data_IF_549829807332
#
_entry.id   IF_549829807332
#
_cell.length_a   1.000
_cell.length_b   1.000
_cell.length_c   1.000
_cell.angle_alpha   90.00
_cell.angle_beta   90.00
_cell.angle_gamma   90.00
#
_symmetry.space_group_name_H-M   'P 1'
#
loop_
_entity.id
_entity.type
_entity.pdbx_description
1 polymer ?
#
# COMPACT_ATOMS: atom_id res chain seq x y z
N UNK A 1 14.45 17.07 4.95
CA UNK A 1 13.91 15.72 3.94
C UNK A 1 14.84 14.53 4.65
N UNK A 2 14.18 13.65 5.16
CA UNK A 2 14.77 12.54 5.59
C UNK A 2 15.31 11.87 4.17
N UNK A 3 16.69 11.31 3.84
CA UNK A 3 17.19 10.56 2.99
C UNK A 3 16.85 9.66 3.59
N UNK A 4 17.21 8.67 4.92
CA UNK A 4 16.34 7.08 4.75
C UNK A 4 14.79 6.90 4.48
N UNK A 5 14.23 8.08 4.69
CA UNK A 5 12.84 8.28 4.40
C UNK A 5 12.54 7.53 2.91
N UNK A 6 13.19 8.27 2.25
CA UNK A 6 13.06 8.12 0.64
C UNK A 6 13.69 6.90 0.33
N UNK A 7 15.19 6.49 0.85
CA UNK A 7 15.61 5.27 0.50
C UNK A 7 14.48 3.81 0.65
N UNK A 8 14.12 4.01 1.61
CA UNK A 8 13.12 3.22 2.50
C UNK A 8 11.73 2.72 1.45
N UNK A 9 11.42 4.22 1.07
CA UNK A 9 10.05 4.19 0.17
C UNK A 9 10.31 3.60 -1.38
N UNK A 10 11.61 4.08 -1.81
CA UNK A 10 12.26 3.54 -2.87
C UNK A 10 12.40 1.93 -3.19
N UNK A 11 13.01 1.40 -2.07
CA UNK A 11 13.46 0.31 -1.99
C UNK A 11 11.28 -0.76 -1.45
N UNK A 12 10.49 -0.31 -0.88
CA UNK A 12 9.23 -0.79 -0.80
C UNK A 12 8.44 -1.06 -2.27
N UNK A 13 8.90 -0.12 -2.97
CA UNK A 13 8.27 0.43 -4.29
C UNK A 13 8.85 -0.73 -5.29
N UNK A 14 10.22 -0.84 -5.13
CA UNK A 14 10.95 -2.06 -6.08
C UNK A 14 10.65 -3.33 -5.57
N UNK A 15 10.01 -3.83 -4.36
CA UNK A 15 9.75 -4.69 -3.75
C UNK A 15 8.36 -4.94 -4.44
N UNK A 16 6.72 -4.09 -4.12
CA UNK A 16 5.83 -4.25 -4.90
C UNK A 16 5.93 -4.39 -6.35
N UNK A 17 6.63 -3.42 -6.89
CA UNK A 17 7.40 -3.79 -8.29
C UNK A 17 7.40 -5.12 -8.95
N UNK A 18 8.35 -6.00 -8.17
CA UNK A 18 9.08 -7.02 -8.80
C UNK A 18 8.03 -8.36 -8.25
N UNK A 19 7.16 -8.42 -6.80
CA UNK A 19 5.91 -9.15 -7.23
C UNK A 19 4.85 -8.31 -8.14
N UNK A 20 4.64 -7.58 -8.32
CA UNK A 20 3.77 -7.30 -9.37
C UNK A 20 4.00 -7.92 -10.99
N UNK A 21 5.70 -7.72 -11.45
CA UNK A 21 5.79 -8.22 -12.49
C UNK A 21 6.05 -10.68 -12.67
N UNK A 22 6.19 -10.58 -11.04
CA UNK A 22 6.38 -12.09 -11.05
C UNK A 22 5.04 -12.18 -11.29
N UNK A 23 4.12 -11.81 -10.76
CA UNK A 23 2.73 -12.33 -10.44
C UNK A 23 1.91 -11.74 -11.71
N UNK A 24 2.25 -11.01 -12.71
CA UNK A 24 2.08 -10.65 -14.22
C UNK A 24 2.52 -11.63 -15.06
N UNK A 25 3.59 -12.29 -14.92
CA UNK A 25 4.26 -13.46 -15.70
C UNK A 25 3.63 -14.50 -15.78
N UNK A 26 3.31 -14.93 -14.34
CA UNK A 26 2.89 -16.06 -14.07
C UNK A 26 1.42 -15.96 -14.49
N UNK A 27 0.06 -15.37 -14.59
CA UNK A 27 -1.02 -14.72 -14.91
C UNK A 27 -0.85 -14.71 -16.73
N UNK A 28 0.14 -14.31 -17.17
CA UNK A 28 0.26 -13.93 -18.63
C UNK A 28 -0.67 -12.61 -18.98
N UNK A 29 -0.20 -11.66 -18.53
CA UNK A 29 -0.99 -10.60 -18.49
C UNK A 29 -0.01 -9.45 -18.26
N UNK A 30 -0.33 -8.51 -18.64
CA UNK A 30 0.08 -7.17 -18.78
C UNK A 30 0.46 -6.51 -17.33
N UNK A 31 0.72 -5.96 -16.34
CA UNK A 31 1.07 -5.68 -15.03
C UNK A 31 0.47 -4.41 -14.67
N UNK A 32 0.28 -4.06 -15.28
CA UNK A 32 -1.19 -2.59 -15.57
C UNK A 32 -2.40 -3.35 -15.35
N UNK A 33 -2.80 -4.86 -15.66
CA UNK A 33 -3.88 -5.01 -15.87
C UNK A 33 -4.52 -6.19 -14.16
N UNK A 34 -3.05 -6.37 -13.75
CA UNK A 34 -3.39 -6.95 -12.38
C UNK A 34 -4.41 -6.14 -11.63
N UNK A 35 -5.19 -7.75 -10.88
CA UNK A 35 -5.85 -6.49 -10.08
C UNK A 35 -5.60 -7.42 -8.54
N UNK A 36 -5.85 -7.20 -7.27
CA UNK A 36 -5.36 -7.31 -6.05
C UNK A 36 -5.62 -9.21 -6.19
N UNK A 37 -6.90 -9.38 -6.77
CA UNK A 37 -6.65 -11.17 -6.54
C UNK A 37 -5.99 -11.88 -7.02
N UNK A 38 -5.16 -11.57 -8.12
CA UNK A 38 -4.03 -12.17 -8.85
C UNK A 38 -3.24 -12.02 -7.68
N UNK A 39 -2.74 -10.76 -7.09
CA UNK A 39 -1.72 -11.36 -6.14
C UNK A 39 -1.71 -12.06 -4.98
N UNK A 40 -3.22 -11.62 -4.06
CA UNK A 40 -3.45 -12.93 -3.25
C UNK A 40 -3.72 -14.14 -3.64
N UNK A 41 -4.06 -14.51 -4.69
CA UNK A 41 -3.88 -16.22 -5.31
C UNK A 41 -2.87 -16.45 -5.76
N UNK A 42 -1.93 -16.09 -6.07
CA UNK A 42 -0.32 -15.92 -6.10
C UNK A 42 0.05 -16.42 -5.20
N UNK A 43 0.04 -15.41 -3.62
CA UNK A 43 1.06 -15.84 -2.28
C UNK A 43 0.09 -16.99 -1.73
N UNK A 44 -0.97 -17.08 -2.06
CA UNK A 44 -2.18 -18.82 -1.53
C UNK A 44 -1.17 -19.66 -2.15
N UNK A 45 -1.19 -19.83 -3.50
CA UNK A 45 -0.29 -20.98 -4.03
C UNK A 45 1.19 -21.05 -3.72
N UNK A 46 1.61 -19.97 -3.23
CA UNK A 46 3.36 -20.05 -3.52
C UNK A 46 4.08 -20.09 -2.06
N UNK A 47 2.91 -19.16 -1.33
CA UNK A 47 3.44 -18.95 -0.01
C UNK A 47 2.67 -19.37 1.02
N UNK A 48 1.64 -20.13 1.21
CA UNK A 48 1.43 -20.82 2.27
C UNK A 48 0.13 -19.80 2.87
N UNK A 49 0.03 -18.58 1.77
CA UNK A 49 -0.74 -17.92 2.42
C UNK A 49 -2.80 -18.55 2.44
N UNK A 50 -3.41 -18.12 3.51
CA UNK A 50 -4.97 -18.14 3.47
C UNK A 50 -5.74 -17.30 3.88
N UNK A 51 -6.77 -16.94 3.02
CA UNK A 51 -7.56 -15.76 3.43
C UNK A 51 -8.45 -16.49 4.23
N UNK A 52 -8.90 -15.11 4.78
CA UNK A 52 -9.88 -15.77 6.08
C UNK A 52 -11.03 -15.03 6.19
N UNK A 53 -12.36 -14.77 5.52
CA UNK A 53 -13.40 -13.74 5.82
C UNK A 53 -14.00 -14.34 7.25
N UNK A 54 -13.64 -13.19 8.31
CA UNK A 54 -14.84 -12.88 9.23
C UNK A 54 -15.69 -11.83 9.65
N UNK A 55 -16.79 -12.36 9.92
CA UNK A 55 -17.89 -11.19 10.64
C UNK A 55 -17.38 -10.86 12.39
N UNK A 56 -18.05 -9.32 12.43
CA UNK A 56 -17.44 -9.23 13.55
C UNK A 56 -17.80 -9.96 15.18
N UNK A 57 -18.46 -10.54 14.95
CA UNK A 57 -18.74 -12.00 16.10
C UNK A 57 -17.69 -13.05 15.67
N UNK A 58 -16.61 -13.61 15.05
CA UNK A 58 -15.86 -14.14 15.11
C UNK A 58 -14.66 -13.67 15.08
N UNK A 59 -14.20 -12.34 14.97
CA UNK A 59 -13.10 -11.49 15.07
C UNK A 59 -13.57 -11.13 16.78
N UNK A 60 -14.23 -10.99 17.57
CA UNK A 60 -14.38 -11.20 18.77
C UNK A 60 -13.96 -12.65 19.71
N UNK A 61 -14.13 -13.67 18.96
CA UNK A 61 -13.71 -14.80 19.52
C UNK A 61 -11.94 -14.86 19.51
N UNK A 62 -11.69 -14.38 18.84
CA UNK A 62 -10.00 -14.02 18.62
C UNK A 62 -9.18 -12.97 19.50
N UNK A 63 -10.20 -12.01 19.34
CA UNK A 63 -9.50 -10.86 19.90
C UNK A 63 -10.53 -9.90 21.19
N UNK A 64 -10.16 -9.65 22.18
CA UNK A 64 -11.02 -9.32 23.21
C UNK A 64 -11.87 -7.77 23.07
N UNK A 65 -10.74 -7.25 22.23
CA UNK A 65 -11.60 -5.53 21.78
C UNK A 65 -11.45 -5.59 20.28
N UNK A 66 -12.92 -5.93 19.60
CA UNK A 66 -12.57 -5.96 18.11
C UNK A 66 -13.05 -4.34 17.12
N UNK A 67 -13.21 -3.44 18.26
CA UNK A 67 -13.27 -2.01 18.05
C UNK A 67 -12.38 -1.18 16.98
N UNK A 68 -12.65 -1.08 15.59
CA UNK A 68 -11.81 -0.59 15.19
C UNK A 68 -10.89 -1.63 14.05
N UNK A 69 -10.70 -2.94 14.70
CA UNK A 69 -9.60 -3.99 13.46
C UNK A 69 -10.87 -4.23 11.86
N UNK A 70 -9.73 -4.32 11.13
CA UNK A 70 -10.69 -4.58 9.91
C UNK A 70 -9.77 -6.36 9.37
N UNK A 71 -8.63 -6.24 9.95
CA UNK A 71 -7.97 -7.48 9.56
C UNK A 71 -6.73 -7.62 10.62
N UNK A 72 -6.52 -8.97 10.83
CA UNK A 72 -5.31 -9.86 11.34
C UNK A 72 -4.60 -10.44 10.59
N UNK A 73 -3.06 -10.74 10.71
CA UNK A 73 -2.28 -11.71 10.18
C UNK A 73 -1.94 -12.94 11.28
N UNK A 74 -2.37 -13.52 11.09
CA UNK A 74 -1.68 -14.69 11.74
C UNK A 74 -0.98 -15.66 11.44
N UNK A 75 0.59 -15.95 12.11
CA UNK A 75 1.37 -16.91 11.63
C UNK A 75 2.11 -17.52 12.16
N UNK A 76 2.35 -18.93 11.50
CA UNK A 76 3.17 -20.02 12.36
C UNK A 76 4.32 -20.24 11.35
N UNK A 77 4.85 -21.45 11.82
CA UNK A 77 6.16 -21.80 11.32
C UNK A 77 5.42 -22.75 9.89
N UNK A 78 4.59 -23.07 9.29
CA UNK A 78 3.72 -23.33 8.00
C UNK A 78 3.01 -22.65 7.22
N UNK A 79 2.27 -21.91 7.89
CA UNK A 79 1.26 -21.18 7.01
C UNK A 79 1.08 -19.74 7.49
N UNK A 80 0.70 -18.50 6.74
CA UNK A 80 0.21 -17.60 7.58
C UNK A 80 -1.14 -17.56 6.51
N UNK A 81 -2.40 -16.77 7.97
CA UNK A 81 -3.73 -16.73 7.86
C UNK A 81 -3.94 -15.34 7.70
N UNK A 82 -4.58 -14.70 7.08
CA UNK A 82 -4.64 -12.82 6.45
C UNK A 82 -6.44 -13.04 7.28
N UNK A 83 -7.01 -12.62 8.25
CA UNK A 83 -8.36 -12.70 8.35
C UNK A 83 -8.75 -11.22 7.82
N UNK A 84 -9.87 -10.98 7.37
CA UNK A 84 -10.28 -9.64 7.29
C UNK A 84 -11.83 -9.75 7.48
N UNK A 85 -12.18 -8.26 7.87
CA UNK A 85 -13.54 -8.06 8.30
C UNK A 85 -14.54 -8.26 6.81
N UNK A 86 -15.16 -9.16 6.38
CA UNK A 86 -16.16 -9.49 5.36
C UNK A 86 -17.42 -8.13 5.49
N UNK A 87 -17.76 -7.73 6.30
CA UNK A 87 -19.18 -7.05 6.80
C UNK A 87 -18.72 -5.44 6.33
N UNK A 88 -17.25 -5.15 6.05
CA UNK A 88 -16.71 -3.92 5.52
C UNK A 88 -17.19 -3.57 3.91
N UNK A 89 -17.14 -2.71 3.49
CA UNK A 89 -17.40 -2.38 1.75
C UNK A 89 -15.90 -3.01 1.05
N UNK A 90 -15.97 -3.22 -0.09
CA UNK A 90 -15.48 -3.78 -0.95
C UNK A 90 -13.50 -3.14 -0.99
N UNK A 91 -13.98 -1.99 -1.03
CA UNK A 91 -13.25 -1.25 -1.39
C UNK A 91 -11.77 -1.20 0.27
N UNK A 92 -12.50 -1.80 1.14
CA UNK A 92 -11.66 -1.61 2.28
C UNK A 92 -11.29 -3.15 2.89
N UNK A 93 -11.97 -4.02 2.50
CA UNK A 93 -11.71 -5.37 2.50
C UNK A 93 -10.13 -5.54 1.49
N UNK A 94 -10.52 -4.86 0.64
CA UNK A 94 -9.02 -5.39 -0.92
C UNK A 94 -8.02 -4.54 -0.16
N UNK A 95 -8.50 -3.22 0.35
CA UNK A 95 -7.03 -2.37 1.04
C UNK A 95 -6.17 -2.92 2.48
N UNK A 96 -7.75 -3.95 3.41
CA UNK A 96 -6.83 -4.03 4.49
C UNK A 96 -6.33 -5.81 4.18
N UNK A 97 -6.80 -6.77 3.52
CA UNK A 97 -5.98 -7.73 2.63
C UNK A 97 -4.76 -7.53 2.20
N UNK A 98 -4.38 -6.23 1.20
CA UNK A 98 -3.19 -6.10 0.59
C UNK A 98 -2.40 -5.46 1.64
N UNK A 99 -2.89 -4.60 2.59
CA UNK A 99 -2.42 -4.36 4.42
C UNK A 99 -1.82 -5.89 5.00
N UNK A 100 -2.19 -6.65 5.27
CA UNK A 100 -2.13 -7.90 5.68
C UNK A 100 -0.83 -8.28 4.71
N UNK A 101 -0.78 -8.67 3.57
CA UNK A 101 -0.25 -8.69 2.86
C UNK A 101 1.30 -8.15 3.26
N UNK A 102 1.26 -6.97 2.77
CA UNK A 102 2.20 -6.02 3.39
C UNK A 102 3.18 -6.52 4.69
N UNK A 103 2.24 -6.77 5.71
CA UNK A 103 2.86 -6.76 6.58
C UNK A 103 3.42 -8.52 6.95
N UNK A 104 3.25 -9.42 6.01
CA UNK A 104 3.69 -10.61 5.88
C UNK A 104 4.85 -10.54 5.18
N UNK A 105 4.73 -9.42 4.31
CA UNK A 105 6.04 -9.64 2.89
C UNK A 105 7.39 -9.09 3.73
N UNK A 106 7.11 -8.21 4.51
CA UNK A 106 7.75 -6.91 5.24
C UNK A 106 8.35 -7.54 6.21
N UNK A 107 7.36 -7.60 7.17
CA UNK A 107 7.72 -8.00 8.93
C UNK A 107 7.97 -9.34 9.22
N UNK A 108 8.82 -10.27 8.42
CA UNK A 108 8.99 -11.63 8.52
C UNK A 108 8.77 -12.20 9.88
N UNK A 109 9.83 -11.39 11.28
CA UNK A 109 9.99 -11.87 12.54
C UNK A 109 9.36 -11.63 13.36
N UNK A 110 7.82 -11.21 13.15
CA UNK A 110 7.16 -10.28 14.35
C UNK A 110 5.64 -11.70 13.71
N UNK A 111 5.60 -12.23 15.41
CA UNK A 111 4.86 -12.97 15.45
C UNK A 111 3.23 -12.75 15.34
N UNK A 112 2.79 -11.43 15.81
CA UNK A 112 1.47 -11.23 15.44
C UNK A 112 1.52 -9.52 15.94
N UNK A 113 0.72 -8.79 14.76
CA UNK A 113 1.40 -7.24 14.15
C UNK A 113 -0.18 -6.79 15.10
N UNK A 114 0.03 -5.20 15.19
CA UNK A 114 -0.44 -4.67 16.22
C UNK A 114 -1.62 -4.13 15.61
N UNK A 115 -2.40 -4.54 14.48
CA UNK A 115 -3.58 -4.55 14.11
C UNK A 115 -4.77 -4.09 15.47
N UNK A 116 -4.41 -4.64 16.59
CA UNK A 116 -4.93 -5.37 17.06
C UNK A 116 -5.10 -4.03 18.65
N UNK A 117 -3.90 -3.30 18.36
CA UNK A 117 -3.99 -2.16 19.39
C UNK A 117 -4.85 -0.73 19.03
N UNK A 118 -5.22 -0.53 19.87
CA UNK A 118 -5.62 1.23 19.79
C UNK A 118 -4.51 1.90 19.03
N UNK A 119 -4.55 3.14 18.19
CA UNK A 119 -3.56 3.78 17.29
C UNK A 119 -2.79 4.77 18.73
N UNK A 120 -2.96 4.92 20.02
CA UNK A 120 -2.57 5.64 20.91
C UNK A 120 -1.40 4.66 21.71
N UNK A 121 -1.57 3.53 21.70
CA UNK A 121 -1.05 2.43 21.77
C UNK A 121 0.49 1.74 21.45
N UNK A 122 0.26 2.10 20.49
CA UNK A 122 1.31 1.64 19.29
C UNK A 122 3.16 2.59 20.02
N UNK A 123 3.65 1.83 19.27
CA UNK A 123 5.33 2.08 19.48
C UNK A 123 5.64 3.23 18.89
N UNK A 124 6.96 3.47 18.80
CA UNK A 124 7.53 3.98 17.48
C UNK A 124 7.52 2.94 16.53
N UNK A 125 8.40 1.82 16.73
CA UNK A 125 8.50 0.66 15.61
C UNK A 125 7.57 0.19 15.05
N UNK A 126 5.91 0.05 15.81
CA UNK A 126 4.38 -0.46 15.47
C UNK A 126 4.44 0.40 14.41
N UNK A 127 4.35 2.13 14.42
CA UNK A 127 4.24 3.12 13.71
C UNK A 127 4.53 3.03 12.07
N UNK A 128 5.84 2.87 12.98
CA UNK A 128 6.88 2.35 11.01
C UNK A 128 6.08 1.32 10.68
N UNK A 129 5.73 0.38 11.18
CA UNK A 129 5.51 -1.18 10.25
C UNK A 129 3.95 -0.64 9.96
N UNK A 130 3.17 -0.19 10.44
CA UNK A 130 1.94 0.12 9.74
C UNK A 130 2.28 1.35 8.95
N UNK A 131 3.24 1.85 8.60
CA UNK A 131 3.34 3.23 7.51
C UNK A 131 4.15 1.98 6.54
N UNK A 132 4.66 1.25 6.84
CA UNK A 132 5.29 0.49 5.56
C UNK A 132 4.03 -0.62 4.88
N UNK A 133 3.05 -1.32 6.18
CA UNK A 133 2.47 -2.09 5.32
C UNK A 133 1.40 -1.30 4.60
N UNK A 134 0.57 -0.13 5.17
CA UNK A 134 -0.01 0.67 3.93
C UNK A 134 0.29 1.51 3.07
N UNK A 135 1.61 1.62 2.98
CA UNK A 135 2.51 1.72 1.56
C UNK A 135 2.37 0.55 0.58
N UNK A 136 3.04 -0.35 1.16
CA UNK A 136 2.71 -1.48 0.26
C UNK A 136 1.58 -1.99 -0.23
N UNK A 137 0.48 -2.13 0.97
CA UNK A 137 -1.34 -1.61 0.11
C UNK A 137 -1.36 -1.22 -1.03
N UNK A 138 -1.01 -0.14 -0.72
CA UNK A 138 -1.28 1.16 -1.68
C UNK A 138 -0.24 1.13 -2.93
N UNK A 139 1.08 0.22 -2.88
CA UNK A 139 1.42 0.06 -4.43
C UNK A 139 1.18 -1.65 -4.65
N UNK A 140 0.76 -2.40 -3.72
CA UNK A 140 0.09 -3.37 -4.84
C UNK A 140 -1.19 -3.25 -5.64
N UNK A 141 -2.38 -2.53 -5.14
CA UNK A 141 -3.78 -1.95 -4.93
C UNK A 141 -3.73 -1.20 -6.34
N UNK A 142 -2.64 -0.26 -6.40
CA UNK A 142 -2.45 0.67 -7.28
C UNK A 142 -0.73 1.02 -8.02
N UNK A 143 -0.59 -0.12 -8.56
CA UNK A 143 0.88 0.00 -9.04
C UNK A 143 1.28 1.01 -10.04
N UNK A 144 2.84 1.96 -10.00
CA UNK A 144 3.20 2.51 -10.47
C UNK A 144 3.00 2.57 -12.18
N UNK A 145 3.18 1.86 -12.81
CA UNK A 145 2.79 1.69 -14.14
C UNK A 145 1.56 2.04 -14.68
N UNK A 146 0.62 1.50 -14.05
CA UNK A 146 -0.56 1.40 -14.16
C UNK A 146 -1.16 3.16 -14.28
N UNK A 147 -0.73 3.35 -13.12
CA UNK A 147 -0.55 5.44 -12.55
C UNK A 147 -0.34 6.12 -13.87
N UNK A 148 0.55 5.85 -14.10
CA UNK A 148 1.55 6.66 -15.26
C UNK A 148 0.19 6.66 -16.30
N UNK A 149 0.27 5.27 -16.90
CA UNK A 149 -0.44 4.61 -18.36
C UNK A 149 -1.93 5.85 -18.06
N UNK A 150 -2.44 5.66 -16.81
CA UNK A 150 -3.62 6.19 -16.74
C UNK A 150 -3.92 8.00 -16.73
N UNK A 151 -2.80 8.28 -16.09
CA UNK A 151 -2.87 9.39 -16.19
C UNK A 151 -2.25 10.51 -17.30
N UNK A 152 -1.30 9.48 -18.17
CA UNK A 152 -1.20 9.88 -19.62
C UNK A 152 -2.25 9.99 -20.60
N UNK A 153 -3.24 8.74 -20.36
CA UNK A 153 -4.60 8.88 -21.48
C UNK A 153 -5.17 10.01 -20.56
N UNK A 154 -4.82 11.14 -19.37
CA UNK A 154 -5.61 11.91 -18.73
C UNK A 154 -6.98 11.14 -17.75
N UNK A 155 -6.98 10.41 -17.73
CA UNK A 155 -8.04 9.95 -17.02
C UNK A 155 -8.36 10.50 -15.40
N UNK A 156 -9.58 11.14 -15.10
CA UNK A 156 -9.77 11.81 -13.74
C UNK A 156 -9.60 11.18 -12.94
N UNK A 157 -9.44 11.75 -11.42
CA UNK A 157 -9.54 11.19 -10.33
C UNK A 157 -9.97 10.11 -9.86
N UNK A 158 -11.54 10.16 -10.28
CA UNK A 158 -12.44 9.32 -9.60
C UNK A 158 -12.74 8.11 -10.30
N UNK A 159 -11.99 8.47 -11.80
CA UNK A 159 -11.52 6.96 -12.62
C UNK A 159 -10.54 6.19 -12.20
N UNK A 160 -9.40 6.59 -11.24
CA UNK A 160 -8.31 5.83 -10.93
C UNK A 160 -8.97 5.46 -9.56
N UNK A 161 -9.95 5.77 -8.74
CA UNK A 161 -10.41 5.25 -7.48
C UNK A 161 -11.06 3.83 -8.14
N UNK A 162 -11.86 4.09 -8.67
CA UNK A 162 -12.77 3.00 -9.90
C UNK A 162 -12.41 1.69 -9.98
N UNK A 163 -10.97 2.26 -11.08
CA UNK A 163 -10.39 1.49 -11.51
C UNK A 163 -9.31 0.42 -10.74
N UNK A 164 -9.16 1.00 -10.03
CA UNK A 164 -7.99 0.19 -8.54
C UNK A 164 -8.50 -0.58 -7.40
N UNK A 165 -9.96 -0.02 -7.21
CA UNK A 165 -10.92 -0.23 -6.35
C UNK A 165 -10.41 0.26 -4.91
N UNK A 166 -9.98 1.23 -4.60
CA UNK A 166 -9.98 1.75 -3.50
C UNK A 166 -10.49 3.18 -3.34
N UNK A 167 -10.32 3.32 -2.04
CA UNK A 167 -11.04 4.69 -1.61
C UNK A 167 -10.26 6.00 -2.20
N UNK A 168 -11.05 7.01 -1.98
CA UNK A 168 -10.51 8.44 -2.39
C UNK A 168 -9.50 9.07 -1.90
N UNK A 169 -9.60 8.47 -0.09
CA UNK A 169 -8.21 8.52 0.75
C UNK A 169 -7.06 7.98 0.05
N UNK A 170 -7.48 6.74 0.08
CA UNK A 170 -6.25 6.01 0.06
C UNK A 170 -5.17 6.40 -2.01
N UNK A 171 -6.60 6.78 -2.51
CA UNK A 171 -5.48 6.97 -3.95
C UNK A 171 -4.97 8.07 -3.59
N UNK A 172 -5.35 9.41 -3.00
CA UNK A 172 -5.01 10.74 -2.86
C UNK A 172 -3.83 10.28 -1.85
N UNK A 173 -3.45 9.91 -1.11
CA UNK A 173 -2.17 9.18 -0.33
C UNK A 173 -0.99 8.45 -1.20
N UNK A 174 -1.77 7.93 -1.98
CA UNK A 174 -0.94 6.68 -2.76
C UNK A 174 -0.37 7.83 -3.92
N UNK A 175 -0.66 8.96 -4.61
CA UNK A 175 -0.49 9.84 -5.59
C UNK A 175 0.31 10.41 -5.04
N UNK A 176 0.18 11.14 -4.25
CA UNK A 176 1.10 12.08 -3.09
C UNK A 176 2.48 11.45 -3.03
N UNK A 177 2.06 10.17 -2.15
CA UNK A 177 3.98 9.18 -1.80
C UNK A 177 4.37 9.15 -2.89
N UNK A 178 3.67 8.79 -4.37
CA UNK A 178 4.57 8.17 -5.50
C UNK A 178 5.15 9.28 -6.00
N UNK A 179 4.53 10.58 -6.40
CA UNK A 179 4.88 11.81 -6.50
C UNK A 179 5.94 12.48 -6.06
N UNK A 180 5.56 12.47 -4.53
CA UNK A 180 6.56 13.35 -3.40
C UNK A 180 7.93 12.50 -3.15
N UNK A 181 8.25 11.21 -2.86
CA UNK A 181 9.35 10.48 -3.58
C UNK A 181 10.06 10.32 -4.44
N UNK A 182 9.67 10.25 -5.41
CA UNK A 182 9.86 10.67 -7.25
C UNK A 182 10.72 11.87 -6.88
N UNK A 183 9.81 12.56 -7.24
CA UNK A 183 10.60 14.19 -7.34
C UNK A 183 11.57 14.44 -6.06
N UNK A 184 11.61 13.74 -4.53
CA UNK A 184 12.79 13.95 -3.79
C UNK A 184 13.64 13.54 -3.99
N UNK A 185 14.00 12.24 -4.96
CA UNK A 185 14.81 11.26 -5.33
C UNK A 185 15.25 12.11 -6.18
N UNK A 186 15.17 12.57 -7.36
CA UNK A 186 15.04 13.15 -8.33
C UNK A 186 16.15 14.66 -7.59
N UNK A 187 15.30 15.30 -7.02
CA UNK A 187 16.03 16.52 -5.96
C UNK A 187 17.38 15.95 -5.76
N UNK A 188 17.67 14.89 -5.18
CA UNK A 188 18.69 14.18 -4.19
C UNK A 188 20.20 14.18 -5.39
N UNK A 189 19.49 13.76 -6.39
CA UNK A 189 20.34 13.20 -7.60
C UNK A 189 20.92 14.28 -8.23
N UNK A 190 20.08 15.61 -8.26
CA UNK A 190 20.61 16.32 -8.99
C UNK A 190 21.39 17.62 -7.77
N UNK A 191 21.19 17.42 -6.58
CA UNK A 191 21.50 18.24 -5.73
C UNK A 191 23.29 17.60 -5.24
N UNK A 192 23.77 16.27 -5.66
CA UNK A 192 25.07 15.48 -6.02
C UNK A 192 25.51 16.17 -6.88
N UNK A 193 24.71 17.18 -7.94
CA UNK A 193 25.60 18.02 -8.83
C UNK A 193 25.89 19.16 -8.79
N UNK A 194 25.16 19.83 -7.74
CA UNK A 194 24.72 21.45 -7.37
C UNK A 194 24.28 21.58 -5.75
N UNK A 195 25.60 22.12 -5.06
CA UNK A 195 25.49 22.49 -3.45
C UNK A 195 24.26 22.81 -2.88
N UNK A 196 23.31 23.75 -3.60
CA UNK A 196 22.65 24.25 -2.86
C UNK A 196 21.15 24.72 -3.77
N UNK A 197 20.10 23.28 -3.12
CA UNK A 197 18.73 23.47 -3.51
C UNK A 197 17.75 23.70 -2.27
N UNK A 198 17.21 24.30 -2.14
CA UNK A 198 15.66 24.60 -1.08
C UNK A 198 14.86 23.37 -0.79
N UNK A 199 14.53 23.43 0.25
CA UNK A 199 13.38 22.19 0.66
C UNK A 199 12.49 22.06 0.34
N UNK A 200 12.03 21.29 -0.88
CA UNK A 200 9.99 21.79 -1.21
C UNK A 200 9.76 21.25 -0.01
N UNK A 201 8.55 22.01 1.09
CA UNK A 201 7.40 22.06 1.43
C UNK A 201 6.36 21.14 0.92
N UNK A 202 5.95 20.20 1.34
CA UNK A 202 5.05 19.19 1.33
C UNK A 202 3.68 19.68 0.51
N UNK A 203 3.72 21.21 0.87
CA UNK A 203 2.69 21.54 0.17
C UNK A 203 2.77 22.37 -1.17
N UNK A 204 4.26 22.46 -1.77
CA UNK A 204 4.89 22.97 -2.74
C UNK A 204 4.41 21.49 -3.97
N UNK A 205 5.05 20.42 -3.13
CA UNK A 205 5.05 19.21 -3.79
C UNK A 205 3.50 18.96 -4.59
N UNK A 206 2.42 19.37 -3.30
CA UNK A 206 0.68 19.06 -3.19
C UNK A 206 0.36 19.94 -4.63
N UNK A 207 0.90 21.18 -4.49
CA UNK A 207 0.49 21.89 -5.56
C UNK A 207 1.06 21.92 -6.56
N UNK A 208 2.26 20.97 -7.05
CA UNK A 208 2.79 20.73 -8.27
C UNK A 208 1.96 19.59 -8.71
N UNK A 209 1.31 18.72 -7.79
CA UNK A 209 1.11 17.80 -8.56
C UNK A 209 -0.65 18.06 -8.68
N UNK A 210 -1.44 19.00 -8.38
CA UNK A 210 -2.37 20.12 -8.57
C UNK A 210 -2.29 20.39 -9.72
N UNK A 211 -1.39 21.05 -10.12
CA UNK A 211 -1.23 22.01 -11.18
C UNK A 211 -0.80 20.98 -12.39
N UNK A 212 -0.19 20.33 -12.09
CA UNK A 212 -0.09 18.98 -13.82
C UNK A 212 -0.73 18.28 -13.88
N UNK A 213 -1.52 17.61 -12.86
CA UNK A 213 -2.51 16.52 -13.28
C UNK A 213 -3.79 17.15 -12.93
N UNK A 214 -4.23 18.12 -12.29
CA UNK A 214 -5.59 18.73 -12.83
C UNK A 214 -6.63 17.82 -12.36
N UNK A 215 -6.53 17.61 -11.45
CA UNK A 215 -7.28 16.49 -10.49
C UNK A 215 -8.97 17.37 -10.42
N UNK A 216 -9.72 17.70 -11.45
CA UNK A 216 -11.46 18.12 -11.31
C UNK A 216 -12.01 17.43 -9.81
N UNK A 217 -11.77 17.78 -9.18
CA UNK A 217 -12.16 17.60 -7.85
C UNK A 217 -13.90 18.10 -8.16
N UNK A 218 -15.02 17.55 -8.78
CA UNK A 218 -16.30 18.19 -8.75
C UNK A 218 -16.73 16.93 -7.69
#
# INVERSE_FOLDING_TARGET
MNTDEIEKYTELENQANQLIETVATENNCDPQDLKWWHISNYLEDNHKIVLVPLNKNEFSTIIADTYGIYGLTLKDNRMAMICYNNECTETRQHFTIMHEIGHFLLHKNNQTYPSLMQENDYTEEDQIFEKEANNMAGMLLANKKAIQSLLNDRKPFNYLCKYFGISNQAMKIRLFNLFYFQTAKQVIEEEKQVKNIFIYSQQTIANYIYRNYQFNIK
#
